data_IF_682163031101
#
_entry.id   IF_682163031101
#
_cell.length_a   1.000
_cell.length_b   1.000
_cell.length_c   1.000
_cell.angle_alpha   90.00
_cell.angle_beta   90.00
_cell.angle_gamma   90.00
#
_symmetry.space_group_name_H-M   'P 1'
#
loop_
_entity.id
_entity.type
_entity.pdbx_description
1 polymer ?
#
# COMPACT_ATOMS: atom_id res chain seq x y z
N UNK A 1 49.25 -27.55 -35.33
CA UNK A 1 49.74 -27.85 -34.49
C UNK A 1 48.41 -27.98 -33.32
N UNK A 2 47.91 -29.36 -33.51
CA UNK A 2 46.39 -29.08 -33.47
C UNK A 2 46.46 -29.61 -31.74
N UNK A 3 46.15 -28.65 -30.69
CA UNK A 3 45.60 -29.03 -29.24
C UNK A 3 44.47 -29.43 -28.93
N UNK A 4 44.36 -31.12 -28.69
CA UNK A 4 43.02 -31.67 -28.08
C UNK A 4 43.22 -30.90 -26.71
N UNK A 5 41.52 -30.49 -26.14
CA UNK A 5 41.29 -30.46 -24.82
C UNK A 5 40.15 -31.57 -24.48
N UNK A 6 40.80 -32.58 -23.24
CA UNK A 6 39.91 -33.37 -22.86
C UNK A 6 38.65 -33.01 -22.03
N UNK A 7 37.80 -34.03 -22.16
CA UNK A 7 36.61 -33.99 -21.39
C UNK A 7 37.41 -34.66 -19.70
N UNK A 8 36.57 -33.76 -18.94
CA UNK A 8 36.14 -34.01 -17.55
C UNK A 8 34.59 -34.46 -17.22
N UNK A 9 34.19 -35.28 -16.95
CA UNK A 9 33.17 -35.55 -16.75
C UNK A 9 32.90 -36.30 -15.82
N UNK A 10 32.28 -35.26 -14.45
CA UNK A 10 32.03 -36.13 -13.12
C UNK A 10 31.09 -36.48 -12.59
N UNK A 11 31.41 -37.80 -12.43
CA UNK A 11 29.95 -39.01 -12.11
C UNK A 11 29.66 -38.77 -10.36
N UNK A 12 28.20 -37.99 -10.37
CA UNK A 12 27.81 -37.68 -8.97
C UNK A 12 26.90 -39.15 -8.46
N UNK A 13 27.15 -39.92 -7.80
CA UNK A 13 26.54 -41.12 -7.09
C UNK A 13 25.49 -40.94 -6.48
N UNK A 14 23.93 -40.72 -6.59
CA UNK A 14 23.01 -40.55 -5.69
C UNK A 14 22.74 -41.86 -4.75
N UNK A 15 23.11 -41.70 -3.70
CA UNK A 15 22.84 -42.57 -2.96
C UNK A 15 20.88 -42.36 -1.72
N UNK A 16 20.42 -42.96 -2.35
CA UNK A 16 19.07 -43.57 -1.67
C UNK A 16 19.02 -44.06 -0.15
N UNK A 17 18.93 -43.57 0.37
CA UNK A 17 18.67 -43.92 2.23
C UNK A 17 17.24 -44.10 2.13
N UNK A 18 16.36 -45.20 2.33
CA UNK A 18 15.21 -45.36 3.49
C UNK A 18 15.37 -45.01 3.69
N UNK A 19 14.92 -44.27 5.16
CA UNK A 19 14.51 -44.47 6.44
C UNK A 19 12.69 -44.79 6.87
N UNK A 20 12.53 -45.91 7.62
CA UNK A 20 11.74 -46.54 7.91
C UNK A 20 10.82 -46.30 8.52
N UNK A 21 9.61 -45.92 8.85
CA UNK A 21 8.42 -45.00 9.66
C UNK A 21 8.32 -45.39 10.87
N UNK A 22 8.87 -45.15 11.98
CA UNK A 22 8.66 -45.19 13.03
C UNK A 22 7.35 -44.52 14.06
N UNK A 23 6.45 -45.08 14.22
CA UNK A 23 5.56 -44.39 15.58
C UNK A 23 5.80 -44.04 16.74
N UNK A 24 5.97 -42.92 17.42
CA UNK A 24 6.25 -43.01 18.78
C UNK A 24 5.02 -42.90 19.46
N UNK A 25 5.07 -43.82 20.49
CA UNK A 25 3.98 -44.03 21.80
C UNK A 25 4.26 -42.41 22.33
N UNK A 26 2.98 -42.51 23.13
CA UNK A 26 2.64 -41.30 24.01
C UNK A 26 3.21 -41.40 25.15
N UNK A 27 3.60 -40.65 26.12
CA UNK A 27 4.16 -40.68 27.40
C UNK A 27 3.34 -39.57 28.32
N UNK A 28 2.79 -39.87 29.07
CA UNK A 28 1.63 -39.00 29.67
C UNK A 28 2.87 -38.48 30.81
N UNK A 29 2.33 -37.13 31.01
CA UNK A 29 1.98 -36.15 32.38
C UNK A 29 3.96 -35.73 32.79
N UNK A 30 3.99 -34.31 32.71
CA UNK A 30 4.75 -33.60 33.76
C UNK A 30 4.12 -32.17 33.20
N UNK A 31 3.55 -31.48 34.48
CA UNK A 31 3.13 -30.25 33.98
C UNK A 31 4.31 -28.86 34.04
N UNK A 32 4.45 -28.40 32.52
CA UNK A 32 5.34 -27.32 32.71
C UNK A 32 4.53 -26.10 32.57
N UNK A 33 4.88 -25.40 33.36
CA UNK A 33 3.66 -23.71 33.12
C UNK A 33 4.03 -22.90 32.10
N UNK A 34 2.87 -23.49 31.37
CA UNK A 34 3.18 -22.52 30.22
C UNK A 34 2.91 -20.77 30.77
N UNK A 35 3.56 -20.14 30.46
CA UNK A 35 3.72 -18.48 30.59
C UNK A 35 2.95 -18.12 29.30
N UNK A 36 2.04 -18.28 29.32
CA UNK A 36 1.14 -17.63 28.34
C UNK A 36 1.50 -16.11 28.42
N UNK A 37 2.52 -15.66 26.95
CA UNK A 37 1.94 -14.33 26.74
C UNK A 37 0.75 -13.63 26.63
N UNK A 38 0.82 -12.98 27.08
CA UNK A 38 -0.56 -12.29 26.63
C UNK A 38 -0.71 -11.67 24.91
N UNK A 39 -1.52 -12.29 24.41
CA UNK A 39 -1.76 -11.90 23.51
C UNK A 39 -2.24 -10.23 23.59
N UNK A 40 -1.03 -9.80 22.98
CA UNK A 40 -1.69 -8.14 23.51
C UNK A 40 -2.75 -7.75 22.38
N UNK A 41 -3.27 -7.63 23.67
CA UNK A 41 -5.06 -7.06 22.67
C UNK A 41 -4.35 -5.48 22.45
N UNK A 42 -4.06 -5.34 21.12
CA UNK A 42 -3.85 -4.66 20.84
C UNK A 42 -4.73 -3.46 20.46
N UNK A 43 -5.06 -2.19 21.99
CA UNK A 43 -5.84 -1.56 21.97
C UNK A 43 -6.21 -1.02 20.78
N UNK A 44 -7.79 -0.75 20.16
CA UNK A 44 -7.63 -0.16 19.10
C UNK A 44 -7.45 0.64 19.13
N UNK A 45 -6.53 1.41 18.52
CA UNK A 45 -5.46 2.84 19.14
C UNK A 45 -6.93 3.75 18.68
N UNK A 46 -7.48 4.15 19.22
CA UNK A 46 -8.46 5.23 19.32
C UNK A 46 -8.17 5.46 17.49
N UNK A 47 -9.23 5.45 17.16
CA UNK A 47 -9.01 5.85 14.88
C UNK A 47 -8.85 7.55 15.53
N UNK A 48 -7.81 8.28 15.08
CA UNK A 48 -7.87 9.55 15.32
C UNK A 48 -9.16 10.33 15.05
N UNK A 49 -9.38 11.39 15.89
CA UNK A 49 -10.49 11.97 15.54
C UNK A 49 -10.08 12.42 14.02
N UNK A 50 -10.32 12.67 13.43
CA UNK A 50 -9.99 12.19 12.14
C UNK A 50 -11.35 13.71 11.59
N UNK A 51 -10.83 14.77 12.45
CA UNK A 51 -11.50 15.71 12.21
C UNK A 51 -11.65 15.67 10.51
N UNK A 52 -12.35 16.01 10.04
CA UNK A 52 -12.99 16.14 8.32
C UNK A 52 -11.81 17.36 8.01
N UNK A 53 -11.00 16.95 6.44
CA UNK A 53 -10.44 17.72 6.50
C UNK A 53 -10.89 19.36 5.83
N UNK A 54 -10.39 19.79 6.82
CA UNK A 54 -10.66 21.34 7.44
C UNK A 54 -11.74 22.11 5.79
N UNK A 55 -12.84 22.52 6.38
CA UNK A 55 -13.73 22.66 4.93
C UNK A 55 -13.48 24.17 4.20
N UNK A 56 -12.37 25.18 5.01
CA UNK A 56 -12.30 26.50 3.99
C UNK A 56 -11.03 25.98 3.30
N UNK A 57 -10.66 24.58 2.93
CA UNK A 57 -9.59 24.17 1.90
C UNK A 57 -10.12 23.01 0.62
N UNK A 58 -11.25 23.62 0.01
CA UNK A 58 -11.96 22.80 -1.12
C UNK A 58 -11.19 23.68 -2.09
N UNK A 59 -10.10 23.76 -2.46
CA UNK A 59 -10.13 23.65 -3.77
C UNK A 59 -10.69 23.20 -4.75
N UNK A 60 -11.59 23.66 -5.59
CA UNK A 60 -11.66 22.68 -6.64
C UNK A 60 -12.04 21.60 -6.93
N UNK A 61 -12.47 20.80 -6.52
CA UNK A 61 -12.67 19.43 -7.04
C UNK A 61 -13.13 19.48 -8.75
N UNK A 62 -11.95 20.08 -9.29
CA UNK A 62 -11.93 20.32 -10.93
C UNK A 62 -11.66 18.34 -11.63
N UNK A 63 -12.91 18.08 -11.86
CA UNK A 63 -13.36 16.96 -12.61
C UNK A 63 -11.93 15.76 -12.92
N UNK A 64 -12.27 14.53 -13.00
CA UNK A 64 -11.47 13.71 -13.78
C UNK A 64 -11.14 14.14 -15.22
N UNK A 65 -9.83 15.07 -15.05
CA UNK A 65 -9.65 15.24 -16.62
C UNK A 65 -9.89 14.67 -17.16
N UNK A 66 -10.14 14.68 -18.52
CA UNK A 66 -10.13 13.40 -19.39
C UNK A 66 -9.14 13.42 -20.16
N UNK A 67 -8.28 11.82 -20.04
CA UNK A 67 -6.46 11.73 -20.73
C UNK A 67 -6.67 12.57 -21.95
N UNK A 68 -5.15 13.35 -21.85
CA UNK A 68 -4.99 14.56 -22.86
C UNK A 68 -5.02 13.64 -24.57
N UNK A 69 -5.18 14.55 -25.41
CA UNK A 69 -5.46 14.28 -26.56
C UNK A 69 -4.26 14.18 -27.11
N UNK A 70 -3.82 13.19 -27.95
CA UNK A 70 -2.60 13.53 -28.85
C UNK A 70 -3.18 14.80 -29.90
N UNK A 71 -1.72 14.84 -30.40
CA UNK A 71 -1.74 15.84 -31.60
C UNK A 71 -2.83 15.69 -32.54
N UNK A 72 -3.57 14.66 -32.98
CA UNK A 72 -4.66 14.26 -33.97
C UNK A 72 -6.44 14.20 -33.01
N UNK A 73 -6.01 14.93 -31.90
CA UNK A 73 -6.96 15.04 -30.61
C UNK A 73 -7.78 13.70 -30.68
N UNK A 74 -6.99 12.91 -31.01
CA UNK A 74 -7.43 11.65 -30.02
C UNK A 74 -6.66 10.69 -28.24
N UNK A 75 -7.79 10.28 -27.98
CA UNK A 75 -7.52 9.86 -26.69
C UNK A 75 -6.31 9.53 -26.45
N UNK A 76 -5.08 9.95 -26.01
CA UNK A 76 -3.86 9.12 -25.68
C UNK A 76 -3.96 7.51 -25.25
N UNK A 77 -3.73 7.04 -25.50
CA UNK A 77 -3.89 5.67 -24.78
C UNK A 77 -2.60 5.70 -23.47
N UNK A 78 -2.83 5.84 -22.71
CA UNK A 78 -1.53 5.56 -21.86
C UNK A 78 -1.36 4.29 -21.26
N UNK A 79 -0.37 3.93 -21.59
CA UNK A 79 -0.10 2.30 -21.25
C UNK A 79 0.99 2.50 -20.20
N UNK A 80 1.12 1.42 -19.12
CA UNK A 80 2.40 1.57 -18.31
C UNK A 80 3.38 0.16 -18.73
N UNK A 81 4.60 -0.05 -18.78
CA UNK A 81 5.24 -1.51 -19.34
C UNK A 81 5.22 -2.42 -17.34
N UNK A 82 5.56 -3.49 -17.60
CA UNK A 82 5.69 -3.86 -16.24
C UNK A 82 6.70 -3.92 -15.36
N UNK A 83 7.34 -2.76 -16.09
CA UNK A 83 8.21 -2.52 -15.29
C UNK A 83 8.03 -0.83 -14.26
N UNK A 84 7.28 -0.06 -15.25
CA UNK A 84 7.01 1.10 -14.64
C UNK A 84 5.89 0.97 -13.58
N UNK A 85 4.81 -0.18 -13.93
CA UNK A 85 4.04 -0.90 -12.66
C UNK A 85 4.47 -1.41 -11.81
N UNK A 86 5.57 -1.95 -11.76
CA UNK A 86 5.70 -2.78 -10.33
C UNK A 86 6.91 -1.44 -9.31
N UNK A 87 7.97 -0.76 -9.94
CA UNK A 87 8.26 0.77 -9.40
C UNK A 87 6.99 1.35 -9.29
N UNK A 88 6.36 1.73 -9.51
CA UNK A 88 4.80 2.82 -9.05
C UNK A 88 4.11 2.00 -7.97
N UNK A 89 4.04 0.77 -8.09
CA UNK A 89 3.98 -0.19 -6.76
C UNK A 89 4.61 0.06 -5.58
N UNK A 90 5.87 0.20 -6.06
CA UNK A 90 6.50 0.41 -4.42
C UNK A 90 6.44 1.70 -4.41
N UNK A 91 6.12 2.78 -5.34
CA UNK A 91 6.07 4.60 -4.93
C UNK A 91 3.99 4.06 -4.13
N UNK A 92 3.38 3.56 -4.58
CA UNK A 92 1.99 3.40 -3.94
C UNK A 92 2.08 3.14 -1.68
N UNK A 93 3.33 2.06 -1.99
CA UNK A 93 3.65 1.49 -0.47
C UNK A 93 4.64 3.32 0.55
N UNK A 94 5.25 3.70 -0.10
CA UNK A 94 5.64 4.96 0.25
C UNK A 94 4.28 6.31 0.14
N UNK A 95 3.60 6.28 -0.81
CA UNK A 95 2.66 7.20 -0.51
C UNK A 95 1.51 6.78 0.62
N UNK A 96 1.64 5.56 0.97
CA UNK A 96 1.14 5.32 1.77
C UNK A 96 1.38 5.80 3.79
N UNK A 97 2.51 4.98 3.35
CA UNK A 97 3.61 5.68 4.62
C UNK A 97 3.29 7.45 5.22
N UNK A 98 3.31 8.20 3.54
CA UNK A 98 3.37 9.12 3.92
C UNK A 98 2.15 9.73 4.01
N UNK A 99 1.00 9.22 3.66
CA UNK A 99 -0.30 9.48 4.27
C UNK A 99 -0.78 9.30 5.57
N UNK A 100 -0.32 8.40 6.25
CA UNK A 100 -0.75 7.63 7.40
C UNK A 100 0.46 8.44 8.74
N UNK A 101 1.57 8.80 8.05
CA UNK A 101 2.22 9.81 9.01
C UNK A 101 1.87 11.03 9.08
N UNK A 102 1.39 11.68 7.72
CA UNK A 102 1.02 12.56 8.01
C UNK A 102 -0.41 12.94 8.67
N UNK A 103 -1.57 12.14 8.87
CA UNK A 103 -2.61 11.86 9.79
C UNK A 103 -2.12 11.81 11.19
N UNK A 104 -1.01 11.13 11.55
CA UNK A 104 -0.95 11.29 12.96
C UNK A 104 -0.21 12.46 13.38
N UNK A 105 1.03 12.70 12.26
CA UNK A 105 1.02 14.30 12.71
C UNK A 105 0.21 15.30 12.95
N UNK A 106 -0.50 15.45 12.37
CA UNK A 106 -2.22 16.32 12.52
C UNK A 106 -2.54 16.19 13.64
N UNK A 107 -2.57 14.63 13.83
CA UNK A 107 -2.93 14.25 15.69
C UNK A 107 -1.87 14.42 16.88
N UNK A 108 -0.99 15.27 16.25
CA UNK A 108 -0.16 15.06 17.54
C UNK A 108 0.95 13.86 17.93
N UNK A 109 1.05 13.21 17.14
CA UNK A 109 2.11 12.19 17.22
C UNK A 109 3.37 12.71 16.74
N UNK A 110 4.41 12.64 18.41
CA UNK A 110 5.61 12.87 17.58
C UNK A 110 6.57 12.39 16.88
N UNK A 111 7.60 12.62 16.57
CA UNK A 111 8.37 12.32 15.19
C UNK A 111 9.07 10.79 15.60
N UNK A 112 9.77 10.29 16.76
CA UNK A 112 10.15 9.40 17.34
C UNK A 112 8.87 8.08 17.26
N UNK A 113 7.75 8.15 17.53
CA UNK A 113 6.99 7.55 17.76
C UNK A 113 6.25 7.50 16.33
N UNK A 114 6.04 7.80 15.24
CA UNK A 114 6.18 7.41 14.04
C UNK A 114 6.63 6.99 13.13
N UNK A 115 8.06 6.98 13.85
CA UNK A 115 9.50 6.15 13.56
C UNK A 115 9.58 4.59 13.41
N UNK A 116 8.26 4.79 14.87
CA UNK A 116 8.32 3.25 16.28
C UNK A 116 7.81 2.54 14.89
N UNK A 117 6.97 3.28 14.23
CA UNK A 117 5.91 2.32 13.41
C UNK A 117 6.26 1.34 12.49
N UNK A 118 7.42 1.81 11.94
CA UNK A 118 7.97 1.48 10.70
C UNK A 118 9.17 0.57 10.80
N UNK A 119 9.82 0.87 12.39
CA UNK A 119 10.95 0.04 12.27
C UNK A 119 11.28 -1.63 11.98
N UNK A 120 10.37 -2.29 11.95
CA UNK A 120 9.37 -3.85 11.68
C UNK A 120 9.25 -3.58 10.28
N UNK A 121 8.92 -2.92 9.69
CA UNK A 121 8.45 -3.19 7.90
C UNK A 121 9.84 -3.13 7.36
N UNK A 122 9.32 -3.71 6.18
CA UNK A 122 10.05 -4.28 4.88
C UNK A 122 10.67 -3.00 4.69
N UNK A 123 11.77 -2.63 4.57
CA UNK A 123 12.60 -1.42 3.99
C UNK A 123 12.76 -0.29 4.78
N UNK A 124 12.77 -0.36 6.34
CA UNK A 124 12.21 0.37 7.05
C UNK A 124 12.97 2.05 6.78
N UNK A 125 14.41 2.11 6.39
CA UNK A 125 15.19 3.34 6.05
C UNK A 125 14.28 3.95 5.13
N UNK A 126 13.54 3.65 3.83
CA UNK A 126 13.12 4.15 3.25
C UNK A 126 12.09 4.85 3.94
N UNK A 127 11.06 4.04 4.40
CA UNK A 127 10.03 4.26 5.53
C UNK A 127 10.51 5.73 6.30
N UNK A 128 11.41 5.28 7.26
CA UNK A 128 12.01 6.45 8.17
C UNK A 128 12.60 7.64 7.29
N UNK A 129 12.88 7.59 6.16
CA UNK A 129 12.86 8.87 5.67
C UNK A 129 11.69 9.87 5.03
N UNK A 130 10.62 8.85 4.91
CA UNK A 130 9.27 9.71 4.27
C UNK A 130 8.86 9.76 5.90
N UNK A 131 9.38 9.74 6.69
CA UNK A 131 8.25 9.90 8.30
C UNK A 131 9.01 11.21 8.38
N UNK A 132 10.53 11.22 8.35
CA UNK A 132 11.22 12.47 8.50
C UNK A 132 10.76 13.53 7.77
N UNK A 133 10.74 13.58 6.33
CA UNK A 133 9.95 14.53 5.33
C UNK A 133 9.11 14.81 5.84
N UNK A 134 7.84 13.82 6.18
CA UNK A 134 6.46 14.76 6.41
C UNK A 134 6.52 15.18 7.61
N UNK A 135 7.53 14.86 8.74
CA UNK A 135 7.47 15.81 9.62
C UNK A 135 8.08 17.13 9.52
N UNK A 136 9.20 16.90 8.25
CA UNK A 136 10.36 18.24 8.26
C UNK A 136 9.58 19.74 7.13
N UNK A 137 7.99 18.97 6.38
CA UNK A 137 6.86 19.67 5.66
C UNK A 137 5.80 20.42 6.37
N UNK A 138 5.61 21.43 5.68
CA UNK A 138 4.27 21.76 6.02
C UNK A 138 2.92 21.19 5.50
N UNK A 139 2.57 20.27 6.23
CA UNK A 139 1.46 19.37 5.70
C UNK A 139 -0.02 20.67 5.48
N UNK A 140 -0.60 20.50 4.54
CA UNK A 140 -1.86 21.38 4.51
C UNK A 140 -3.19 20.55 4.66
N UNK A 141 -3.37 19.69 3.15
CA UNK A 141 -4.09 18.65 2.93
C UNK A 141 -3.40 17.67 2.48
N UNK A 142 -3.53 16.60 3.52
CA UNK A 142 -2.53 15.15 3.69
C UNK A 142 -3.49 14.44 2.42
N UNK A 143 -4.52 14.52 1.87
CA UNK A 143 -4.82 13.97 0.42
C UNK A 143 -3.66 14.29 -0.72
N UNK A 144 -3.63 15.82 -0.47
CA UNK A 144 -2.70 16.29 -1.77
C UNK A 144 -1.36 16.06 -1.80
N UNK A 145 -0.96 16.35 -0.23
CA UNK A 145 0.05 15.82 0.00
C UNK A 145 0.45 14.31 -0.18
N UNK A 146 -0.35 13.31 -0.44
CA UNK A 146 0.47 12.21 -0.24
C UNK A 146 -0.22 11.77 -2.33
N UNK A 147 -0.61 12.18 -2.69
CA UNK A 147 -0.79 12.50 -4.62
C UNK A 147 0.52 12.84 -4.86
N UNK A 148 0.77 14.19 -4.53
CA UNK A 148 2.09 14.63 -4.36
C UNK A 148 3.47 13.84 -4.25
N UNK A 149 3.53 13.06 -3.53
CA UNK A 149 4.47 12.02 -2.68
C UNK A 149 4.93 11.22 -3.40
N UNK A 150 3.36 10.56 -4.11
CA UNK A 150 3.19 9.56 -5.39
C UNK A 150 3.53 9.31 -6.14
N UNK A 151 3.50 10.84 -6.93
CA UNK A 151 4.18 11.39 -8.41
C UNK A 151 5.43 11.85 -8.24
N UNK A 152 6.01 12.19 -7.65
CA UNK A 152 7.49 12.60 -7.08
C UNK A 152 8.39 10.96 -7.23
N UNK A 153 7.46 10.36 -6.52
CA UNK A 153 8.72 8.78 -5.82
C UNK A 153 8.01 8.52 -7.45
N UNK A 154 6.56 8.41 -8.27
CA UNK A 154 6.81 7.63 -9.71
C UNK A 154 7.97 8.46 -10.83
N UNK A 155 8.29 9.48 -11.01
CA UNK A 155 8.97 10.33 -11.65
C UNK A 155 10.04 9.77 -11.62
N UNK A 156 10.33 9.54 -10.47
CA UNK A 156 12.04 9.19 -9.86
C UNK A 156 12.93 7.88 -10.28
N UNK A 157 11.48 7.27 -9.63
CA UNK A 157 11.80 5.59 -9.54
C UNK A 157 11.08 4.55 -10.78
N UNK A 158 10.14 5.16 -11.42
CA UNK A 158 9.36 4.66 -12.47
C UNK A 158 9.96 5.09 -13.81
N UNK A 159 10.46 5.83 -13.42
CA UNK A 159 11.33 6.50 -14.67
C UNK A 159 9.53 7.46 -15.99
N UNK A 160 8.40 7.32 -14.94
CA UNK A 160 7.53 7.80 -15.67
C UNK A 160 7.51 9.64 -15.66
N UNK A 161 7.45 9.93 -16.77
CA UNK A 161 7.20 11.64 -16.68
C UNK A 161 5.65 12.22 -16.23
N UNK A 162 5.35 13.20 -15.55
CA UNK A 162 4.42 13.64 -14.95
C UNK A 162 3.36 13.45 -15.71
N UNK A 163 3.03 14.08 -17.36
CA UNK A 163 2.53 14.30 -18.16
C UNK A 163 1.43 12.58 -18.01
N UNK A 164 2.11 11.45 -18.08
CA UNK A 164 1.70 10.12 -17.70
C UNK A 164 1.30 10.08 -16.63
N UNK A 165 1.51 10.32 -15.37
CA UNK A 165 0.84 10.26 -14.45
C UNK A 165 -0.66 9.92 -13.96
N UNK A 166 -1.23 10.81 -14.68
CA UNK A 166 -2.73 10.83 -14.36
C UNK A 166 -3.61 9.67 -13.83
N UNK A 167 -3.56 8.64 -14.56
CA UNK A 167 -3.97 8.01 -14.23
C UNK A 167 -3.86 6.18 -13.28
N UNK A 168 -2.13 6.43 -13.41
CA UNK A 168 -1.55 6.07 -12.15
C UNK A 168 -2.36 7.09 -10.55
N UNK A 169 -2.16 7.88 -10.62
CA UNK A 169 -2.39 9.01 -9.83
C UNK A 169 -3.74 8.83 -9.52
N UNK A 170 -4.68 8.16 -10.11
CA UNK A 170 -6.45 7.91 -10.14
C UNK A 170 -6.23 6.61 -9.57
N UNK A 171 -5.78 5.85 -9.70
CA UNK A 171 -5.44 4.29 -9.40
C UNK A 171 -5.14 3.90 -7.93
N UNK A 172 -3.87 5.26 -7.48
CA UNK A 172 -3.38 5.02 -6.19
C UNK A 172 -4.49 5.56 -5.14
N UNK A 173 -5.30 6.78 -5.82
CA UNK A 173 -6.27 7.24 -5.12
C UNK A 173 -7.48 6.15 -4.89
N UNK A 174 -7.61 5.55 -5.94
CA UNK A 174 -9.04 4.63 -5.36
C UNK A 174 -8.36 3.66 -4.11
N UNK A 175 -7.16 3.18 -4.26
CA UNK A 175 -6.52 2.50 -2.83
C UNK A 175 -6.36 3.12 -1.54
N UNK A 176 -6.01 4.61 -1.60
CA UNK A 176 -6.05 5.25 -0.79
C UNK A 176 -7.53 5.29 0.17
N UNK A 177 -8.58 5.62 -0.78
CA UNK A 177 -10.51 5.20 -0.33
C UNK A 177 -10.95 4.48 0.24
N UNK A 178 -9.86 2.80 -0.52
CA UNK A 178 -10.01 1.84 0.45
C UNK A 178 -9.90 1.47 1.59
N UNK A 179 -8.14 2.18 1.76
CA UNK A 179 -7.30 2.20 2.71
C UNK A 179 -7.97 2.68 4.12
N UNK A 180 -8.82 3.74 3.71
CA UNK A 180 -9.25 4.75 5.11
C UNK A 180 -10.26 4.12 5.41
N UNK A 181 -11.65 3.84 4.53
CA UNK A 181 -12.40 3.10 4.56
C UNK A 181 -12.44 1.67 5.15
N UNK A 182 -11.28 1.20 4.84
CA UNK A 182 -11.06 -0.23 5.73
C UNK A 182 -10.88 -0.16 7.21
N UNK A 183 -10.05 1.17 7.42
CA UNK A 183 -9.85 2.17 8.75
C UNK A 183 -11.13 2.25 9.85
N UNK A 184 -12.27 2.61 9.00
CA UNK A 184 -13.48 3.04 9.59
C UNK A 184 -14.17 1.74 9.81
N UNK A 185 -13.97 0.51 8.91
CA UNK A 185 -14.63 -1.13 9.24
C UNK A 185 -14.14 -1.34 10.11
N UNK A 186 -12.66 -1.56 10.36
CA UNK A 186 -11.84 -2.02 11.65
C UNK A 186 -11.84 -1.55 12.65
N UNK A 187 -12.42 -0.34 12.95
CA UNK A 187 -12.65 0.22 14.25
C UNK A 187 -14.77 0.07 14.53
N UNK A 188 -15.30 -0.90 13.31
CA UNK A 188 -16.81 -1.25 14.11
C UNK A 188 -17.61 0.20 13.46
N UNK A 189 -17.08 1.13 12.72
CA UNK A 189 -17.87 2.28 12.43
C UNK A 189 -18.94 1.42 11.44
N UNK A 190 -20.15 1.80 11.50
CA UNK A 190 -21.21 1.71 10.32
C UNK A 190 -20.90 2.66 9.01
N UNK A 191 -20.96 2.29 7.94
CA UNK A 191 -20.79 2.40 6.82
C UNK A 191 -21.22 4.06 6.48
N UNK A 192 -22.52 4.35 7.21
CA UNK A 192 -22.90 5.96 6.73
C UNK A 192 -21.29 6.25 7.11
N UNK A 193 -20.81 6.15 8.39
CA UNK A 193 -19.41 7.50 8.47
C UNK A 193 -18.22 7.38 7.28
N UNK A 194 -18.27 6.33 6.71
CA UNK A 194 -17.81 6.52 5.64
C UNK A 194 -17.80 7.20 4.80
N UNK A 195 -19.50 6.93 4.38
CA UNK A 195 -20.20 7.77 3.15
C UNK A 195 -20.05 9.01 3.69
N UNK A 196 -19.97 9.71 4.87
CA UNK A 196 -20.00 11.17 5.73
C UNK A 196 -18.94 11.74 5.63
N UNK A 197 -17.92 10.69 5.89
CA UNK A 197 -16.37 10.75 5.87
C UNK A 197 -16.03 11.67 4.39
N UNK A 198 -16.58 10.69 3.34
CA UNK A 198 -16.25 10.74 1.62
C UNK A 198 -17.09 11.79 0.73
N UNK A 199 -18.06 12.48 1.64
CA UNK A 199 -19.28 12.85 0.62
C UNK A 199 -19.11 14.16 -0.09
N UNK A 200 -17.48 14.71 0.19
CA UNK A 200 -17.05 16.10 -0.64
C UNK A 200 -16.47 14.92 -2.22
N UNK A 201 -16.49 13.62 -2.34
CA UNK A 201 -15.99 13.46 -3.51
C UNK A 201 -17.31 13.09 -4.28
N UNK A 202 -17.70 13.52 -5.57
CA UNK A 202 -18.95 13.44 -6.46
C UNK A 202 -18.66 12.20 -7.00
N UNK A 203 -17.60 11.52 -7.25
CA UNK A 203 -17.32 10.24 -7.66
C UNK A 203 -18.04 9.22 -7.71
N UNK A 204 -19.06 8.40 -8.89
CA UNK A 204 -19.82 6.84 -8.24
C UNK A 204 -18.73 6.16 -7.65
N UNK A 205 -17.63 5.80 -8.28
CA UNK A 205 -16.43 5.16 -7.73
C UNK A 205 -16.39 5.11 -5.99
N UNK A 206 -16.28 6.18 -5.79
CA UNK A 206 -16.05 6.21 -4.15
C UNK A 206 -16.64 5.56 -3.33
N UNK A 207 -18.70 5.65 -3.94
CA UNK A 207 -19.57 4.78 -3.17
C UNK A 207 -19.40 3.46 -3.82
N UNK A 208 -18.73 2.89 -4.61
CA UNK A 208 -18.66 1.74 -5.19
C UNK A 208 -17.48 1.15 -4.24
N UNK A 209 -16.05 1.74 -3.84
CA UNK A 209 -15.45 1.36 -2.96
C UNK A 209 -16.08 0.98 -2.01
N UNK A 210 -16.75 1.98 -1.02
CA UNK A 210 -16.95 2.25 0.06
C UNK A 210 -17.84 0.69 0.70
N UNK A 211 -18.91 0.65 -0.70
CA UNK A 211 -19.84 -0.48 -0.65
C UNK A 211 -18.83 -1.81 -0.55
N UNK A 212 -17.97 -1.88 -1.40
CA UNK A 212 -17.03 -3.09 -1.74
C UNK A 212 -16.06 -3.54 -0.65
N UNK A 213 -15.93 -2.13 0.23
CA UNK A 213 -14.78 -2.55 1.64
C UNK A 213 -15.52 -3.01 2.78
N UNK A 214 -17.18 -2.18 2.92
CA UNK A 214 -17.55 -3.01 3.85
C UNK A 214 -18.48 -4.44 3.59
N UNK A 215 -18.64 -5.17 2.35
CA UNK A 215 -18.99 -6.42 2.15
C UNK A 215 -18.05 -7.06 2.29
N UNK A 216 -16.89 -6.88 2.04
CA UNK A 216 -15.59 -8.27 1.63
C UNK A 216 -15.23 -8.68 3.04
N UNK A 217 -14.61 -9.91 3.18
CA UNK A 217 -14.01 -10.37 4.73
C UNK A 217 -12.60 -9.76 4.57
N UNK A 218 -11.99 -9.69 3.22
CA UNK A 218 -10.54 -9.60 2.59
C UNK A 218 -9.33 -8.51 3.35
N UNK A 219 -8.41 -8.98 3.69
CA UNK A 219 -7.49 -7.99 5.02
C UNK A 219 -7.06 -6.76 4.41
N UNK A 220 -6.92 -5.85 5.39
CA UNK A 220 -6.75 -4.28 4.81
C UNK A 220 -5.81 -4.69 3.29
N UNK A 221 -4.49 -5.28 3.67
CA UNK A 221 -3.46 -5.11 2.62
C UNK A 221 -3.63 -5.87 1.39
N UNK A 222 -4.55 -7.03 1.49
CA UNK A 222 -5.52 -7.53 0.12
C UNK A 222 -6.66 -6.52 -0.38
N UNK A 223 -7.30 -5.59 0.35
CA UNK A 223 -8.31 -4.52 -0.21
C UNK A 223 -7.45 -3.66 -1.03
N UNK A 224 -6.21 -3.08 -0.68
CA UNK A 224 -5.63 -1.91 -0.71
C UNK A 224 -5.15 -2.70 -1.97
N UNK A 225 -4.55 -3.69 -2.35
CA UNK A 225 -3.53 -4.48 -3.75
C UNK A 225 -5.06 -4.56 -4.67
N UNK A 226 -6.27 -4.96 -4.80
CA UNK A 226 -7.11 -5.44 -5.20
C UNK A 226 -7.29 -3.97 -6.13
N UNK A 227 -7.80 -3.13 -5.20
CA UNK A 227 -8.48 -1.52 -5.66
C UNK A 227 -6.91 -1.15 -6.43
N UNK A 228 -5.58 -1.08 -6.24
CA UNK A 228 -4.53 -0.86 -7.29
C UNK A 228 -4.25 -1.64 -8.35
N UNK A 229 -4.07 -2.73 -8.09
CA UNK A 229 -4.29 -3.33 -9.24
C UNK A 229 -5.30 -4.10 -10.24
N UNK A 230 -6.47 -3.92 -9.91
CA UNK A 230 -7.25 -4.14 -10.87
C UNK A 230 -7.72 -2.48 -11.47
N UNK A 231 -7.46 -1.39 -11.13
CA UNK A 231 -7.29 -0.23 -11.68
C UNK A 231 -6.00 -0.15 -13.19
N UNK A 232 -4.95 -0.93 -12.39
CA UNK A 232 -3.67 -0.55 -13.30
C UNK A 232 -3.71 -1.60 -14.12
N UNK A 233 -4.33 -2.73 -14.39
CA UNK A 233 -4.06 -3.99 -15.06
C UNK A 233 -4.63 -3.36 -16.11
N UNK A 234 -5.84 -2.88 -16.60
CA UNK A 234 -6.08 -2.51 -18.10
C UNK A 234 -5.40 -1.68 -19.04
N UNK A 235 -4.35 -0.85 -18.33
CA UNK A 235 -3.45 0.24 -18.76
C UNK A 235 -1.88 -0.33 -18.36
N UNK A 236 -1.85 -1.40 -18.34
CA UNK A 236 -0.35 -1.93 -17.70
C UNK A 236 -0.13 -3.56 -18.83
N UNK A 237 1.30 -3.61 -19.46
CA UNK A 237 1.50 -4.71 -20.06
C UNK A 237 3.07 -4.87 -20.34
#
# INVERSE_FOLDING_TARGET
MLRLRTLTVAAATVLLTACTATTPTRPDSAAAASTETPAEKAEPAAAPEASAPDEDQAGSGEAAAQPGTDATGSPKQIYYTENEYTQMTACVGLADAAMHTAIRKRSGMELDDAKNIYRSRPHPDEHMAIVEQVYADTVGNVWDYTVRQFQQCSALQAQVPPERLQLASYCMQRQMIGDLTYSFKASGRPISDAYGYFAKFTSPVVKQIIDAVYATDAAKDEVKTQLWTSCMTPITG
#
